data_IF_396654019219
#
_entry.id   IF_396654019219
#
_cell.length_a   1.000
_cell.length_b   1.000
_cell.length_c   1.000
_cell.angle_alpha   90.00
_cell.angle_beta   90.00
_cell.angle_gamma   90.00
#
_symmetry.space_group_name_H-M   'P 1'
#
loop_
_entity.id
_entity.type
_entity.pdbx_description
1 polymer ?
#
# COMPACT_ATOMS: atom_id res chain seq x y z
N UNK A 1 29.07 -2.69 10.04
CA UNK A 1 28.98 -1.18 11.09
C UNK A 1 27.69 -1.52 11.79
N UNK A 2 27.77 -1.88 12.77
CA UNK A 2 26.67 -2.07 14.27
C UNK A 2 25.96 -0.30 14.65
N UNK A 3 24.95 -0.20 14.39
CA UNK A 3 23.80 1.19 14.63
C UNK A 3 24.03 0.91 16.63
N UNK A 4 24.42 0.08 17.19
CA UNK A 4 24.67 0.15 18.64
C UNK A 4 23.09 -0.05 19.22
N UNK A 5 22.32 -0.72 18.34
CA UNK A 5 21.00 -0.37 18.95
C UNK A 5 20.27 -2.23 18.74
N UNK A 6 19.71 -2.42 19.83
CA UNK A 6 19.18 -3.88 20.04
C UNK A 6 17.81 -3.85 18.75
N UNK A 7 17.92 -4.27 17.66
CA UNK A 7 15.83 -4.24 17.15
C UNK A 7 15.48 -5.55 17.11
N UNK A 8 14.17 -5.56 18.01
CA UNK A 8 13.27 -6.60 18.64
C UNK A 8 12.23 -6.85 17.48
N UNK A 9 12.18 -5.94 16.64
CA UNK A 9 10.97 -5.60 15.48
C UNK A 9 10.96 -4.89 14.47
N UNK A 10 10.37 -5.87 13.12
CA UNK A 10 10.48 -4.72 11.82
C UNK A 10 8.84 -5.24 11.44
N UNK A 11 8.60 -3.95 10.36
CA UNK A 11 7.72 -3.72 9.78
C UNK A 11 8.53 -4.13 8.47
N UNK A 12 7.36 -4.86 7.78
CA UNK A 12 7.78 -5.33 6.22
C UNK A 12 6.85 -5.38 5.52
N UNK A 13 7.46 -4.46 4.21
CA UNK A 13 6.27 -4.67 2.57
C UNK A 13 5.97 -5.47 1.88
N UNK A 14 4.82 -5.57 1.85
CA UNK A 14 4.08 -6.13 0.29
C UNK A 14 3.77 -5.76 -0.36
N UNK A 15 4.04 -6.48 -1.82
CA UNK A 15 3.60 -5.87 -3.62
C UNK A 15 3.68 -6.82 -4.27
N UNK A 16 2.73 -6.62 -5.34
CA UNK A 16 3.07 -7.40 -6.17
C UNK A 16 1.84 -8.35 -7.03
N UNK A 17 1.69 -8.74 -8.11
CA UNK A 17 0.50 -8.93 -8.74
C UNK A 17 -0.96 -10.00 -7.74
N UNK A 18 -0.35 -10.34 -6.63
CA UNK A 18 -1.18 -10.88 -5.82
C UNK A 18 -2.14 -9.77 -4.61
N UNK A 19 -1.92 -8.84 -5.33
CA UNK A 19 -2.77 -7.78 -4.50
C UNK A 19 -3.55 -7.38 -4.70
N UNK A 20 -5.14 -7.15 -3.99
CA UNK A 20 -6.23 -6.87 -4.94
C UNK A 20 -6.74 -5.61 -4.34
N UNK A 21 -7.59 -5.29 -4.81
CA UNK A 21 -8.75 -4.10 -3.88
C UNK A 21 -9.90 -4.12 -4.09
N UNK A 22 -11.00 -3.69 -3.38
CA UNK A 22 -11.82 -3.67 -3.66
C UNK A 22 -12.47 -2.42 -2.47
N UNK A 23 -13.36 -1.38 -3.21
CA UNK A 23 -14.37 -0.31 -2.40
C UNK A 23 -15.78 -0.53 -1.46
N UNK A 24 -15.96 -0.61 -0.69
CA UNK A 24 -17.11 -1.45 -0.08
C UNK A 24 -17.65 -0.23 0.71
N UNK A 25 -19.20 0.15 0.58
CA UNK A 25 -19.59 1.02 1.33
C UNK A 25 -20.17 -0.30 3.04
N UNK A 26 -19.92 0.47 4.04
CA UNK A 26 -20.16 -0.01 5.57
C UNK A 26 -21.37 0.30 6.54
N UNK A 27 -22.04 -0.31 6.13
CA UNK A 27 -23.00 0.27 7.96
C UNK A 27 -22.30 0.41 9.08
N UNK A 28 -21.72 1.69 9.24
CA UNK A 28 -21.30 1.46 11.50
C UNK A 28 -22.59 1.85 12.07
N UNK A 29 -22.99 1.18 12.79
CA UNK A 29 -24.34 1.46 13.84
C UNK A 29 -23.53 2.72 14.50
N UNK A 30 -23.67 4.23 14.62
CA UNK A 30 -24.03 4.64 15.58
C UNK A 30 -24.41 4.59 16.77
N UNK A 31 -24.07 4.31 17.76
CA UNK A 31 -24.81 4.07 19.07
C UNK A 31 -25.14 5.44 19.45
N UNK A 32 -26.71 5.10 19.35
CA UNK A 32 -27.49 6.56 19.78
C UNK A 32 -27.28 7.53 20.48
N UNK A 33 -27.04 8.26 19.21
CA UNK A 33 -26.59 9.84 20.41
C UNK A 33 -24.99 10.16 19.30
N UNK A 34 -23.68 10.85 19.97
CA UNK A 34 -22.38 11.41 19.59
C UNK A 34 -21.53 10.28 19.00
N UNK A 35 -21.05 10.26 18.32
CA UNK A 35 -19.99 9.70 17.93
C UNK A 35 -18.70 9.68 18.68
N UNK A 36 -18.99 8.98 19.61
CA UNK A 36 -18.27 8.56 21.12
C UNK A 36 -16.66 8.79 20.93
N UNK A 37 -15.49 7.82 20.04
CA UNK A 37 -14.33 7.99 20.24
C UNK A 37 -14.39 7.39 18.57
N UNK A 38 -12.66 7.88 17.96
CA UNK A 38 -11.81 7.52 16.73
C UNK A 38 -11.98 5.92 16.84
N UNK A 39 -11.47 5.28 18.34
CA UNK A 39 -10.66 4.31 17.99
C UNK A 39 -11.98 3.00 17.82
N UNK A 40 -13.01 3.34 18.40
CA UNK A 40 -14.41 2.70 18.46
C UNK A 40 -14.99 2.40 17.16
N UNK A 41 -14.93 3.70 16.69
CA UNK A 41 -15.48 4.05 14.96
C UNK A 41 -14.53 3.11 14.14
N UNK A 42 -13.19 3.39 14.44
CA UNK A 42 -12.37 2.26 13.30
C UNK A 42 -12.38 1.02 13.71
N UNK A 43 -12.35 0.35 15.05
CA UNK A 43 -12.70 -0.67 15.74
C UNK A 43 -14.12 -1.33 14.86
N UNK A 44 -15.08 -0.53 14.28
CA UNK A 44 -16.19 -1.45 13.87
C UNK A 44 -16.25 -0.71 11.98
N UNK A 45 -15.82 -0.04 11.97
CA UNK A 45 -15.19 -0.16 10.19
C UNK A 45 -14.61 -0.89 10.31
N UNK A 46 -13.76 -1.55 10.90
CA UNK A 46 -12.17 -2.64 10.54
C UNK A 46 -13.65 -3.98 10.78
N UNK A 47 -13.75 -4.41 11.68
CA UNK A 47 -14.93 -5.41 11.85
C UNK A 47 -16.23 -5.38 10.72
N UNK A 48 -16.60 -4.33 10.04
CA UNK A 48 -17.45 -4.30 8.98
C UNK A 48 -16.90 -4.19 7.57
N UNK A 49 -15.61 -3.35 7.53
CA UNK A 49 -14.59 -4.38 6.47
C UNK A 49 -14.23 -6.32 6.47
N UNK A 50 -14.05 -6.35 7.17
CA UNK A 50 -14.13 -8.13 7.33
C UNK A 50 -15.14 -8.97 6.86
N UNK A 51 -16.31 -8.42 7.35
CA UNK A 51 -17.80 -8.87 7.15
C UNK A 51 -17.34 -9.26 5.01
N UNK A 52 -16.90 -8.41 4.17
CA UNK A 52 -16.91 -9.14 3.09
C UNK A 52 -16.61 -9.97 3.00
N UNK A 53 -16.93 -11.03 1.62
CA UNK A 53 -16.32 -12.10 1.16
C UNK A 53 -15.39 -11.81 0.39
N UNK A 54 -14.59 -12.66 1.30
CA UNK A 54 -12.72 -13.01 0.65
C UNK A 54 -12.84 -14.36 0.54
N UNK A 55 -12.07 -14.56 -0.55
CA UNK A 55 -11.38 -15.75 -1.19
C UNK A 55 -10.67 -16.82 -0.24
N UNK A 56 -10.51 -17.80 0.48
CA UNK A 56 -10.52 -18.29 1.30
C UNK A 56 -8.28 -18.42 1.33
N UNK A 57 -7.59 -18.01 0.10
CA UNK A 57 -6.65 -17.60 -0.20
C UNK A 57 -6.07 -16.56 0.12
N UNK A 58 -6.84 -15.22 0.52
CA UNK A 58 -6.47 -14.13 0.33
C UNK A 58 -6.70 -13.35 1.88
N UNK A 59 -5.95 -12.96 2.23
CA UNK A 59 -6.44 -12.24 3.61
C UNK A 59 -6.59 -10.36 3.56
N UNK A 60 -7.18 -9.88 4.19
CA UNK A 60 -7.43 -8.51 4.51
C UNK A 60 -6.06 -7.78 4.98
N UNK A 61 -4.84 -7.02 3.88
CA UNK A 61 -3.73 -6.41 4.62
C UNK A 61 -4.05 -4.80 5.07
N UNK A 62 -5.00 -4.31 4.45
CA UNK A 62 -5.17 -3.12 5.15
C UNK A 62 -6.84 -2.03 4.52
N UNK A 63 -7.19 -1.90 5.74
CA UNK A 63 -8.65 -1.15 5.41
C UNK A 63 -8.68 0.49 6.01
N UNK A 64 -8.83 1.04 4.50
CA UNK A 64 -8.64 2.43 4.70
C UNK A 64 -9.90 3.43 4.27
N UNK A 65 -10.26 4.15 5.70
CA UNK A 65 -11.59 4.81 5.23
C UNK A 65 -10.99 6.06 4.84
N UNK A 66 -12.27 6.40 3.08
CA UNK A 66 -12.56 6.93 2.46
C UNK A 66 -12.72 8.25 2.61
N UNK A 67 -14.59 7.94 3.09
CA UNK A 67 -14.95 9.22 3.45
C UNK A 67 -16.17 8.51 4.38
N UNK A 68 -17.02 9.40 4.87
CA UNK A 68 -18.59 8.90 5.84
C UNK A 68 -19.28 9.33 5.31
N UNK A 69 -20.50 8.94 5.83
CA UNK A 69 -21.55 9.59 5.82
C UNK A 69 -22.43 9.48 6.76
N UNK A 70 -22.65 10.50 8.09
CA UNK A 70 -23.13 10.77 9.24
C UNK A 70 -25.09 11.23 8.63
N UNK A 71 -26.12 10.14 8.78
CA UNK A 71 -27.64 10.00 8.52
C UNK A 71 -27.41 10.02 7.11
N UNK A 72 -27.39 11.50 6.61
CA UNK A 72 -27.75 12.16 5.24
C UNK A 72 -26.25 12.82 4.81
N UNK A 73 -25.81 13.31 5.69
CA UNK A 73 -24.71 13.66 5.44
C UNK A 73 -23.00 13.69 5.12
N UNK A 74 -23.43 13.15 3.54
CA UNK A 74 -21.91 12.86 2.93
C UNK A 74 -21.15 13.82 3.19
N UNK A 75 -19.78 13.23 2.53
CA UNK A 75 -18.54 14.02 2.68
C UNK A 75 -17.53 14.50 3.81
N UNK A 76 -18.21 13.00 4.71
CA UNK A 76 -17.47 13.63 6.08
C UNK A 76 -16.03 12.98 6.26
N UNK A 77 -15.19 13.70 6.63
CA UNK A 77 -13.64 12.97 6.92
C UNK A 77 -13.36 12.29 8.00
N UNK A 78 -13.91 13.03 9.30
CA UNK A 78 -14.07 12.91 10.47
C UNK A 78 -15.59 12.77 11.13
N UNK A 79 -16.21 11.63 11.66
CA UNK A 79 -17.21 11.95 12.14
C UNK A 79 -17.21 11.68 13.40
N UNK A 80 -15.81 11.89 14.32
CA UNK A 80 -15.89 12.03 15.66
C UNK A 80 -16.35 12.87 16.45
N UNK A 81 -17.11 12.65 17.33
CA UNK A 81 -17.72 14.07 17.72
C UNK A 81 -19.09 15.00 17.01
N UNK A 82 -19.75 14.00 15.82
CA UNK A 82 -20.53 14.27 15.42
C UNK A 82 -22.11 13.77 15.70
N UNK A 83 -23.15 14.61 16.17
CA UNK A 83 -24.36 13.42 16.48
C UNK A 83 -25.55 12.83 15.04
N UNK A 84 -25.24 11.52 15.27
CA UNK A 84 -26.02 10.80 14.60
C UNK A 84 -26.43 9.61 14.86
N UNK A 85 -28.00 9.21 13.87
CA UNK A 85 -28.07 7.60 14.21
C UNK A 85 -27.49 6.45 13.51
N UNK A 86 -27.36 7.30 12.37
CA UNK A 86 -26.95 6.23 11.10
C UNK A 86 -25.14 6.82 10.98
N UNK A 87 -23.95 6.21 10.63
CA UNK A 87 -22.84 6.48 10.29
C UNK A 87 -22.96 5.41 9.18
N UNK A 88 -22.03 5.60 7.91
CA UNK A 88 -21.76 4.62 7.21
C UNK A 88 -20.07 4.97 6.64
N UNK A 89 -19.75 3.93 6.22
CA UNK A 89 -18.13 4.55 5.79
C UNK A 89 -18.15 3.93 4.20
N UNK A 90 -17.48 4.38 3.33
CA UNK A 90 -16.79 4.02 2.21
C UNK A 90 -15.53 3.28 2.61
N UNK A 91 -15.11 2.50 2.52
CA UNK A 91 -13.54 1.72 2.68
C UNK A 91 -12.95 1.15 1.30
N UNK A 92 -11.61 1.56 1.34
CA UNK A 92 -11.32 1.04 0.45
C UNK A 92 -10.16 -0.01 1.16
N UNK A 93 -10.38 -1.33 1.03
CA UNK A 93 -9.94 -2.79 1.29
C UNK A 93 -8.77 -3.49 0.28
N UNK A 94 -7.76 -3.43 0.83
CA UNK A 94 -6.75 -4.02 0.38
C UNK A 94 -6.35 -5.69 0.86
N UNK A 95 -6.17 -6.66 -0.23
CA UNK A 95 -6.28 -7.81 0.08
C UNK A 95 -5.03 -8.55 -0.47
N UNK A 96 -4.29 -9.23 0.22
CA UNK A 96 -3.28 -9.86 -0.76
C UNK A 96 -3.58 -11.64 -0.53
N UNK A 97 -2.54 -12.30 -0.82
CA UNK A 97 -2.43 -13.88 -1.05
C UNK A 97 -2.06 -14.08 0.64
N UNK A 98 -2.21 -14.62 1.26
CA UNK A 98 -2.01 -15.62 2.82
C UNK A 98 -1.00 -16.57 2.77
N UNK A 99 -0.62 -16.60 1.52
CA UNK A 99 0.76 -17.52 1.14
C UNK A 99 1.69 -16.21 1.44
N UNK A 100 1.89 -15.54 0.32
CA UNK A 100 2.73 -14.44 0.57
C UNK A 100 2.90 -13.47 2.15
N UNK A 101 1.84 -13.19 2.69
CA UNK A 101 2.34 -12.79 3.69
C UNK A 101 2.44 -13.49 5.27
N UNK A 102 2.13 -14.63 5.01
CA UNK A 102 2.71 -15.99 6.07
C UNK A 102 4.66 -15.79 5.57
N UNK A 103 4.77 -16.32 4.10
CA UNK A 103 6.20 -15.78 3.86
C UNK A 103 7.31 -15.05 4.91
N UNK A 104 7.02 -13.84 4.18
CA UNK A 104 7.22 -12.62 4.88
C UNK A 104 7.42 -12.70 6.32
N UNK A 105 6.42 -13.05 6.84
CA UNK A 105 6.29 -13.42 8.33
C UNK A 105 7.75 -14.37 9.15
N UNK A 106 7.24 -15.56 8.16
CA UNK A 106 8.59 -16.36 8.83
C UNK A 106 9.93 -16.11 8.28
N UNK A 107 10.33 -15.79 7.30
CA UNK A 107 11.47 -15.20 6.75
C UNK A 107 12.11 -13.92 7.66
N UNK A 108 10.70 -12.61 8.73
CA UNK A 108 11.58 -12.42 9.78
C UNK A 108 11.99 -13.12 11.31
N UNK A 109 10.59 -13.51 11.35
CA UNK A 109 10.69 -14.36 12.75
C UNK A 109 12.22 -15.51 12.86
N UNK A 110 12.53 -16.12 11.49
CA UNK A 110 13.31 -16.93 11.39
C UNK A 110 14.99 -16.01 11.35
N UNK A 111 15.04 -14.88 10.88
CA UNK A 111 16.12 -13.95 11.39
C UNK A 111 15.92 -13.73 12.72
N UNK A 112 15.02 -13.91 13.74
CA UNK A 112 15.44 -13.47 15.33
C UNK A 112 14.73 -12.12 15.49
N UNK A 113 13.57 -11.42 14.24
CA UNK A 113 13.02 -10.74 14.61
C UNK A 113 11.28 -10.91 14.82
N UNK A 114 10.65 -10.29 15.45
CA UNK A 114 9.46 -10.13 15.32
C UNK A 114 8.47 -9.08 14.00
N UNK A 115 7.92 -9.69 13.18
CA UNK A 115 7.18 -8.78 12.54
C UNK A 115 6.02 -8.69 13.24
N UNK A 116 6.21 -6.90 13.14
CA UNK A 116 5.23 -6.20 13.66
C UNK A 116 4.60 -6.02 13.47
N UNK A 117 3.79 -5.14 11.71
CA UNK A 117 3.44 -5.69 10.20
C UNK A 117 3.76 -5.37 9.33
N UNK A 118 2.28 -6.11 8.25
CA UNK A 118 2.79 -5.76 6.67
C UNK A 118 2.25 -4.65 6.48
N UNK A 119 2.97 -3.67 5.25
CA UNK A 119 2.36 -2.54 4.73
C UNK A 119 2.46 -2.97 3.31
N UNK A 120 1.64 -2.67 3.51
CA UNK A 120 1.25 -2.28 0.97
C UNK A 120 2.31 -1.46 0.84
N UNK A 121 3.48 -2.01 -0.16
CA UNK A 121 4.43 -0.85 -0.71
C UNK A 121 4.21 0.44 -0.82
N UNK A 122 3.48 0.44 -2.09
CA UNK A 122 2.81 1.59 -2.09
C UNK A 122 2.30 2.89 -1.45
N UNK A 123 1.63 1.93 -0.52
CA UNK A 123 1.32 2.93 0.74
C UNK A 123 2.10 4.06 1.58
N UNK A 124 3.21 2.89 2.23
CA UNK A 124 4.69 3.32 2.63
C UNK A 124 5.20 4.26 1.66
N UNK A 125 5.09 4.02 0.38
CA UNK A 125 5.92 5.20 -0.33
C UNK A 125 5.13 6.41 -0.73
N UNK A 126 4.28 6.27 -1.08
CA UNK A 126 2.87 7.55 -0.89
C UNK A 126 3.01 8.83 0.44
N UNK A 127 3.27 7.96 1.74
CA UNK A 127 3.59 8.29 3.09
C UNK A 127 4.83 9.06 2.99
N UNK A 128 6.05 8.54 2.40
CA UNK A 128 7.58 9.06 2.12
C UNK A 128 7.79 10.43 1.29
N UNK A 129 6.84 10.35 0.24
CA UNK A 129 6.62 11.42 -0.73
C UNK A 129 6.03 12.47 -1.19
N UNK A 130 4.52 12.21 -0.78
CA UNK A 130 3.27 12.74 -1.26
C UNK A 130 3.33 13.98 0.12
N UNK A 131 2.71 14.70 -0.25
CA UNK A 131 2.04 16.10 0.24
C UNK A 131 0.67 15.43 0.58
N UNK A 132 -0.11 16.21 1.88
CA UNK A 132 -1.65 16.25 2.35
C UNK A 132 -2.36 16.46 0.62
N UNK A 133 -1.65 18.15 0.82
CA UNK A 133 -2.05 18.74 -0.56
C UNK A 133 -2.38 18.10 -2.03
N UNK A 134 -1.27 17.10 -2.62
CA UNK A 134 -1.28 16.00 -3.38
C UNK A 134 -1.92 15.45 -3.62
N UNK A 135 -2.29 14.44 -2.10
CA UNK A 135 -3.55 13.41 -1.94
C UNK A 135 -4.77 14.24 -1.68
N UNK A 136 -4.86 15.45 -1.37
CA UNK A 136 -5.99 16.12 -1.47
C UNK A 136 -6.76 16.35 -3.14
N UNK A 137 -5.53 17.18 -3.71
CA UNK A 137 -5.98 17.75 -4.78
C UNK A 137 -6.19 16.48 -5.73
N UNK A 138 -6.00 15.10 -5.48
CA UNK A 138 -5.69 13.98 -6.31
C UNK A 138 -4.79 13.69 -6.97
N UNK A 139 -4.32 12.53 -6.98
CA UNK A 139 -2.54 12.30 -7.41
C UNK A 139 -2.56 10.81 -7.37
N UNK A 140 -1.62 10.34 -8.82
CA UNK A 140 -0.83 9.35 -9.47
C UNK A 140 -0.02 9.33 -8.86
N UNK A 141 0.39 8.10 -7.80
CA UNK A 141 1.42 7.75 -7.42
C UNK A 141 1.90 6.33 -8.21
N UNK A 142 3.09 6.66 -9.52
CA UNK A 142 3.43 5.33 -9.43
C UNK A 142 5.17 4.85 -9.09
N UNK A 143 5.45 3.61 -8.48
CA UNK A 143 6.45 3.16 -8.14
C UNK A 143 6.99 1.87 -8.62
N UNK A 144 8.34 2.47 -9.58
CA UNK A 144 9.06 1.31 -10.63
C UNK A 144 10.00 0.88 -9.74
N UNK A 145 9.66 -0.53 -9.60
CA UNK A 145 10.57 -1.68 -8.74
C UNK A 145 11.41 -2.53 -9.60
N UNK A 146 12.21 -3.10 -9.37
CA UNK A 146 12.71 -4.16 -9.97
C UNK A 146 11.68 -5.10 -10.78
N UNK A 147 10.79 -5.97 -10.03
CA UNK A 147 10.23 -6.62 -10.66
C UNK A 147 9.02 -6.29 -11.24
N UNK A 148 8.29 -5.43 -10.50
CA UNK A 148 6.79 -4.76 -10.18
C UNK A 148 6.97 -2.98 -10.41
N UNK A 149 6.01 -2.52 -11.41
CA UNK A 149 5.56 -1.48 -11.11
C UNK A 149 4.25 -0.95 -10.18
N UNK A 150 4.28 -0.83 -9.13
CA UNK A 150 2.94 -0.13 -8.48
C UNK A 150 2.20 1.12 -8.69
N UNK A 151 1.20 1.08 -8.57
CA UNK A 151 0.44 2.37 -8.51
C UNK A 151 -0.81 2.48 -7.48
N UNK A 152 -0.88 3.69 -7.14
CA UNK A 152 -1.71 4.21 -6.15
C UNK A 152 -2.42 5.39 -6.22
N UNK A 153 -3.42 5.37 -6.29
CA UNK A 153 -4.35 6.50 -6.66
C UNK A 153 -4.81 6.83 -5.51
N UNK A 154 -4.49 8.60 -5.18
CA UNK A 154 -6.01 9.12 -3.94
C UNK A 154 -6.84 9.96 -4.80
N UNK A 155 -7.61 10.47 -4.04
CA UNK A 155 -8.45 11.14 -4.38
C UNK A 155 -8.82 11.76 -3.04
N UNK A 156 -9.63 13.36 -3.23
CA UNK A 156 -10.09 13.78 -1.57
C UNK A 156 -9.28 13.39 -0.60
N UNK A 157 -7.76 12.85 -0.80
CA UNK A 157 -6.96 12.52 0.67
C UNK A 157 -6.99 11.26 0.82
N UNK A 158 -7.74 10.39 0.25
CA UNK A 158 -7.23 8.95 0.37
C UNK A 158 -7.61 8.34 -0.67
N UNK A 159 -6.30 6.54 -0.40
CA UNK A 159 -6.45 5.94 -0.98
C UNK A 159 -7.82 5.25 -1.88
N UNK A 160 -8.07 5.73 -3.70
CA UNK A 160 -9.44 5.69 -4.00
C UNK A 160 -8.88 3.86 -4.87
N UNK A 161 -7.91 4.04 -5.47
CA UNK A 161 -7.06 2.50 -6.63
C UNK A 161 -5.97 2.23 -6.26
N UNK A 162 -5.53 0.71 -6.23
CA UNK A 162 -4.27 0.57 -5.75
C UNK A 162 -4.30 -0.37 -7.54
N UNK A 163 -2.85 -0.67 -7.95
CA UNK A 163 -2.93 -1.74 -8.56
C UNK A 163 -0.94 -2.32 -9.10
N UNK A 164 -0.82 -3.51 -9.68
CA UNK A 164 0.11 -3.48 -9.71
C UNK A 164 0.56 -4.40 -10.89
N UNK A 165 1.67 -3.48 -11.74
CA UNK A 165 2.04 -4.64 -13.27
C UNK A 165 2.96 -5.00 -12.92
N UNK A 166 3.00 -6.33 -13.50
CA UNK A 166 4.24 -7.33 -13.47
C UNK A 166 5.41 -6.45 -14.60
N UNK A 167 5.94 -5.74 -14.73
CA UNK A 167 7.10 -5.05 -14.89
C UNK A 167 7.55 -4.24 -14.21
N UNK A 168 8.94 -3.70 -14.20
CA UNK A 168 9.67 -3.13 -13.53
C UNK A 168 11.47 -2.99 -14.24
N UNK A 169 12.22 -2.92 -13.59
CA UNK A 169 13.31 -2.32 -13.78
C UNK A 169 14.58 -3.92 -14.35
N UNK A 170 13.69 -4.81 -14.16
CA UNK A 170 14.24 -6.33 -14.81
C UNK A 170 14.03 -6.54 -16.31
N UNK A 171 13.43 -5.74 -16.72
CA UNK A 171 13.26 -5.86 -18.26
C UNK A 171 13.30 -4.76 -18.35
N UNK A 172 13.93 -3.90 -18.30
CA UNK A 172 15.11 -2.71 -18.65
C UNK A 172 16.32 -3.36 -19.14
N UNK A 173 16.74 -3.86 -17.42
CA UNK A 173 18.17 -4.53 -17.06
C UNK A 173 18.36 -5.97 -18.45
N UNK A 174 16.90 -6.28 -19.01
CA UNK A 174 16.96 -7.75 -19.81
C UNK A 174 17.37 -7.16 -21.25
N UNK A 175 16.52 -6.08 -21.61
CA UNK A 175 16.58 -5.33 -22.99
C UNK A 175 18.36 -5.02 -22.86
N UNK A 176 18.54 -4.54 -22.20
CA UNK A 176 20.36 -3.53 -22.23
C UNK A 176 20.56 -4.93 -22.11
N UNK A 177 21.01 -6.41 -21.41
CA UNK A 177 22.01 -7.10 -21.57
C UNK A 177 21.78 -8.20 -22.89
N UNK A 178 20.74 -7.81 -23.04
CA UNK A 178 20.15 -8.27 -25.66
C UNK A 178 20.73 -7.38 -26.03
N UNK A 179 21.02 -5.85 -26.00
CA UNK A 179 21.27 -4.99 -26.66
C UNK A 179 23.32 -4.36 -26.25
N UNK A 180 23.94 -4.52 -25.01
CA UNK A 180 25.33 -4.59 -24.85
C UNK A 180 26.00 -5.99 -24.73
N UNK A 181 25.18 -7.37 -25.04
CA UNK A 181 25.51 -8.54 -25.56
C UNK A 181 25.98 -9.33 -23.42
N UNK A 182 25.92 -8.33 -22.92
CA UNK A 182 26.37 -8.36 -21.25
C UNK A 182 25.49 -9.23 -20.62
N UNK A 183 26.35 -9.89 -19.44
CA UNK A 183 25.47 -10.70 -18.17
C UNK A 183 24.80 -9.62 -17.79
N UNK A 184 23.25 -9.89 -17.39
CA UNK A 184 22.52 -8.91 -16.53
C UNK A 184 22.91 -8.64 -15.51
N UNK A 185 24.12 -9.05 -14.82
CA UNK A 185 24.73 -8.96 -13.45
C UNK A 185 25.92 -7.24 -13.63
N UNK A 186 26.31 -7.45 -15.51
CA UNK A 186 27.42 -6.09 -15.57
C UNK A 186 26.16 -4.78 -15.81
N UNK A 187 24.77 -5.39 -16.05
CA UNK A 187 23.89 -4.62 -17.10
C UNK A 187 23.43 -3.58 -15.38
N UNK A 188 22.95 -4.56 -14.66
CA UNK A 188 22.58 -3.40 -13.06
C UNK A 188 23.71 -2.76 -12.64
N UNK A 189 25.01 -3.15 -12.89
CA UNK A 189 26.49 -2.25 -12.59
C UNK A 189 26.36 -0.84 -13.22
N UNK A 190 26.03 -0.93 -14.62
CA UNK A 190 25.78 0.24 -15.12
C UNK A 190 25.04 1.16 -15.11
N UNK A 191 23.61 0.50 -15.19
CA UNK A 191 22.31 1.32 -15.10
C UNK A 191 22.73 2.31 -13.42
N UNK A 192 23.22 1.54 -12.45
CA UNK A 192 23.67 2.51 -11.26
C UNK A 192 24.71 3.06 -11.57
N UNK A 193 25.59 3.49 -11.97
CA UNK A 193 26.73 4.02 -12.88
C UNK A 193 26.28 5.05 -13.37
N UNK A 194 25.21 5.57 -14.20
CA UNK A 194 24.26 6.46 -14.72
C UNK A 194 23.76 5.93 -16.11
N UNK A 195 22.98 6.50 -16.12
CA UNK A 195 21.90 6.71 -17.13
C UNK A 195 22.51 7.48 -18.30
N UNK A 196 23.60 7.61 -18.10
CA UNK A 196 24.27 8.33 -19.58
C UNK A 196 25.27 7.44 -20.37
N UNK A 197 24.45 6.52 -21.59
CA UNK A 197 25.44 6.31 -22.69
C UNK A 197 25.83 7.26 -23.40
N UNK A 198 27.03 7.19 -22.95
CA UNK A 198 28.04 8.16 -23.19
C UNK A 198 28.32 8.08 -24.94
N UNK A 199 28.14 8.71 -25.39
CA UNK A 199 28.39 9.42 -26.60
C UNK A 199 29.69 8.43 -27.48
N UNK A 200 29.65 7.56 -28.45
CA UNK A 200 30.54 6.57 -28.82
C UNK A 200 31.40 8.00 -29.91
N UNK A 201 32.57 8.16 -29.00
CA UNK A 201 33.71 8.80 -29.88
C UNK A 201 33.80 8.10 -31.16
N UNK A 202 33.49 8.51 -31.77
CA UNK A 202 33.90 8.21 -33.48
C UNK A 202 35.58 8.69 -33.28
N UNK A 203 35.87 7.20 -33.66
CA UNK A 203 37.53 7.46 -33.69
C UNK A 203 37.38 6.62 -35.76
#
# INVERSE_FOLDING_TARGET
MMSGREVTGAFAGIAGGHIEWINSRCVVRAVTGTVRSRVRTWSSVYRCAKAIVIPMDREVVHVIPQEFTVDQQDGVRDPVGMMGVRLEAEVHIITGAVSSAQNIIRCINRAGFKADDIVLEPLAAAAAVLSKDEQELGVLLVDIGGGTTDILVYLDGAPYQTGVLALGGDQVTSDISIMLKTPSGGCRASEARGGELSSGRSG
#
